data_IF_072938239114
#
_entry.id   IF_072938239114
#
_cell.length_a   1.000
_cell.length_b   1.000
_cell.length_c   1.000
_cell.angle_alpha   90.00
_cell.angle_beta   90.00
_cell.angle_gamma   90.00
#
_symmetry.space_group_name_H-M   'P 1'
#
loop_
_entity.id
_entity.type
_entity.pdbx_description
1 polymer ?
#
# COMPACT_ATOMS: atom_id res chain seq x y z
N UNK A 1 7.13 -0.34 -60.43
CA UNK A 1 6.48 0.46 -59.06
C UNK A 1 4.82 0.24 -59.46
N UNK A 2 4.24 0.17 -58.73
CA UNK A 2 2.88 0.24 -58.39
C UNK A 2 2.32 -0.41 -56.99
N UNK A 3 2.68 0.40 -56.01
CA UNK A 3 1.92 0.02 -54.87
C UNK A 3 0.22 0.27 -54.50
N UNK A 4 -0.43 -0.29 -54.52
CA UNK A 4 -1.82 -0.06 -54.21
C UNK A 4 -1.79 0.86 -53.00
N UNK A 5 -2.11 2.04 -53.21
CA UNK A 5 -2.66 2.73 -52.34
C UNK A 5 -3.68 2.37 -51.19
N UNK A 6 -3.34 1.69 -49.60
CA UNK A 6 -4.33 1.64 -48.64
C UNK A 6 -5.12 3.37 -48.39
N UNK A 7 -6.16 3.33 -48.22
CA UNK A 7 -7.35 4.13 -48.19
C UNK A 7 -7.59 4.40 -46.45
N UNK A 8 -7.07 5.51 -45.70
CA UNK A 8 -7.33 5.56 -43.90
C UNK A 8 -8.63 6.71 -44.22
N UNK A 9 -9.98 6.35 -44.57
CA UNK A 9 -10.73 7.29 -43.87
C UNK A 9 -11.61 6.62 -43.02
N UNK A 10 -10.86 6.82 -41.80
CA UNK A 10 -11.81 6.57 -40.65
C UNK A 10 -11.39 7.67 -39.62
N UNK A 11 -12.69 9.00 -39.73
CA UNK A 11 -12.79 9.96 -39.19
C UNK A 11 -13.39 9.78 -37.41
N UNK A 12 -12.92 10.42 -36.90
CA UNK A 12 -13.21 10.09 -34.82
C UNK A 12 -14.77 10.46 -34.89
N UNK A 13 -15.38 9.70 -34.57
CA UNK A 13 -16.96 10.22 -34.00
C UNK A 13 -17.27 11.07 -32.70
N UNK A 14 -16.95 12.26 -33.25
CA UNK A 14 -17.10 13.65 -32.16
C UNK A 14 -18.60 13.62 -31.69
N UNK A 15 -19.09 13.25 -30.23
CA UNK A 15 -19.86 14.24 -30.07
C UNK A 15 -20.07 13.75 -28.57
N UNK A 16 -19.63 15.13 -27.24
CA UNK A 16 -20.02 15.28 -26.68
C UNK A 16 -21.50 15.20 -25.93
N UNK A 17 -21.93 13.64 -25.49
CA UNK A 17 -23.05 13.79 -24.58
C UNK A 17 -23.18 14.30 -23.27
N UNK A 18 -24.19 15.62 -23.66
CA UNK A 18 -24.29 15.77 -21.90
C UNK A 18 -24.76 15.32 -21.44
N UNK A 19 -24.22 14.45 -20.05
CA UNK A 19 -24.62 13.99 -18.50
C UNK A 19 -24.66 14.87 -18.03
N UNK A 20 -26.05 15.12 -17.31
CA UNK A 20 -26.53 15.43 -16.29
C UNK A 20 -25.54 14.83 -14.94
N UNK A 21 -25.09 16.02 -13.97
CA UNK A 21 -24.44 15.57 -13.01
C UNK A 21 -25.31 15.53 -12.22
N UNK A 22 -26.10 14.63 -11.45
CA UNK A 22 -26.71 14.50 -10.17
C UNK A 22 -25.89 13.81 -8.86
N UNK A 23 -25.12 15.25 -8.37
CA UNK A 23 -24.55 14.77 -7.22
C UNK A 23 -25.26 14.63 -6.24
N UNK A 24 -25.24 13.00 -5.56
CA UNK A 24 -25.90 12.86 -4.47
C UNK A 24 -25.39 13.64 -3.24
N UNK A 25 -25.88 14.32 -2.06
CA UNK A 25 -25.65 15.03 -0.92
C UNK A 25 -24.30 15.22 -0.85
N UNK A 26 -24.51 16.79 -0.95
CA UNK A 26 -23.45 17.75 -0.74
C UNK A 26 -23.07 17.77 1.00
N UNK A 27 -22.07 16.64 0.73
CA UNK A 27 -21.20 16.81 2.11
C UNK A 27 -19.99 17.86 1.65
N UNK A 28 -20.53 18.79 1.62
CA UNK A 28 -19.11 19.95 1.26
C UNK A 28 -17.88 19.60 2.52
N UNK A 29 -16.63 19.00 1.22
CA UNK A 29 -15.51 19.15 1.82
C UNK A 29 -14.70 19.70 2.51
N UNK A 30 -15.03 21.23 1.89
CA UNK A 30 -14.56 22.22 2.63
C UNK A 30 -14.96 22.46 4.10
N UNK A 31 -16.57 22.00 4.55
CA UNK A 31 -16.92 21.97 5.58
C UNK A 31 -16.29 21.09 6.81
N UNK A 32 -15.71 19.79 5.93
CA UNK A 32 -15.55 19.04 7.19
C UNK A 32 -13.70 18.98 7.02
N UNK A 33 -13.47 19.83 6.81
CA UNK A 33 -11.93 20.41 6.33
C UNK A 33 -12.10 21.42 7.67
N UNK A 34 -12.51 22.65 8.03
CA UNK A 34 -12.77 23.32 8.34
C UNK A 34 -13.21 22.97 10.14
N UNK A 35 -13.94 22.04 10.56
CA UNK A 35 -14.61 20.94 11.43
C UNK A 35 -13.48 20.60 11.99
N UNK A 36 -12.37 19.51 11.51
CA UNK A 36 -11.37 19.10 11.72
C UNK A 36 -10.10 19.97 12.27
N UNK A 37 -9.96 21.31 11.52
CA UNK A 37 -8.66 22.08 11.93
C UNK A 37 -9.40 22.94 13.18
N UNK A 38 -10.49 23.50 13.49
CA UNK A 38 -11.15 23.61 14.53
C UNK A 38 -11.36 22.93 15.87
N UNK A 39 -11.50 20.95 15.62
CA UNK A 39 -11.56 20.46 16.59
C UNK A 39 -9.77 20.12 16.99
N UNK A 40 -8.66 20.36 16.26
CA UNK A 40 -7.62 20.55 16.69
C UNK A 40 -6.75 21.73 17.67
N UNK A 41 -7.73 22.84 17.52
CA UNK A 41 -7.44 23.46 18.03
C UNK A 41 -8.10 23.77 19.68
N UNK A 42 -9.07 23.42 19.57
CA UNK A 42 -10.18 23.22 20.77
C UNK A 42 -8.98 22.05 22.08
N UNK A 43 -8.36 21.36 20.72
CA UNK A 43 -7.78 20.47 21.81
C UNK A 43 -6.45 20.65 23.05
N UNK A 44 -6.08 22.58 22.25
CA UNK A 44 -5.25 23.02 22.62
C UNK A 44 -4.90 24.03 23.87
N UNK A 45 -6.33 24.03 24.35
CA UNK A 45 -6.37 24.41 25.39
C UNK A 45 -7.32 24.18 26.83
N UNK A 46 -6.47 23.53 27.32
CA UNK A 46 -6.62 22.75 28.87
C UNK A 46 -5.83 23.37 30.09
N UNK A 47 -6.38 23.77 31.68
CA UNK A 47 -6.08 25.36 32.18
C UNK A 47 -4.85 24.82 32.93
N UNK A 48 -3.87 25.83 32.92
CA UNK A 48 -3.02 25.94 33.50
C UNK A 48 -3.39 26.50 34.47
N UNK A 49 -3.31 26.49 36.10
CA UNK A 49 -3.34 27.14 37.20
C UNK A 49 -2.48 27.69 37.64
N UNK A 50 -1.75 29.36 38.12
CA UNK A 50 -0.26 29.65 38.31
C UNK A 50 -0.96 30.27 39.49
N UNK A 51 -0.45 29.75 41.04
CA UNK A 51 -0.13 30.65 41.88
C UNK A 51 -0.60 30.48 43.17
N UNK A 52 -0.45 30.81 44.30
CA UNK A 52 1.34 31.21 44.71
C UNK A 52 1.02 30.90 46.37
N UNK A 53 1.99 30.10 46.80
CA UNK A 53 2.82 30.20 47.92
C UNK A 53 2.75 28.68 48.97
N UNK A 54 3.69 29.00 49.53
CA UNK A 54 4.32 27.78 50.74
C UNK A 54 4.98 27.02 51.27
N UNK A 55 6.42 26.76 50.74
CA UNK A 55 7.26 25.81 51.24
C UNK A 55 6.90 24.42 52.00
N UNK A 56 7.81 23.67 52.20
CA UNK A 56 8.45 22.19 52.88
C UNK A 56 7.74 21.41 52.48
N UNK A 57 8.74 20.72 51.74
CA UNK A 57 9.50 18.91 51.55
C UNK A 57 10.08 18.89 50.53
N UNK A 58 11.44 18.43 51.01
CA UNK A 58 11.86 17.58 50.58
C UNK A 58 11.40 16.08 50.13
N UNK A 59 11.12 16.06 48.92
CA UNK A 59 10.60 14.89 48.53
C UNK A 59 11.28 14.11 47.42
N UNK A 60 12.27 13.40 47.26
CA UNK A 60 12.51 12.53 46.73
C UNK A 60 12.12 12.42 44.80
N UNK A 61 12.64 12.76 43.57
CA UNK A 61 11.87 12.35 42.79
C UNK A 61 11.56 10.71 42.33
N UNK A 62 10.64 10.35 43.46
CA UNK A 62 10.20 9.39 42.85
C UNK A 62 9.63 9.75 41.50
N UNK A 63 10.60 8.74 40.23
CA UNK A 63 10.02 8.65 39.18
C UNK A 63 8.72 7.84 38.98
N UNK A 64 7.93 8.68 38.86
CA UNK A 64 6.61 8.23 38.29
C UNK A 64 7.21 7.31 36.80
N UNK A 65 6.58 5.91 37.04
CA UNK A 65 6.15 4.97 36.26
C UNK A 65 5.64 5.70 34.84
N UNK A 66 6.31 6.66 34.08
CA UNK A 66 5.43 6.92 32.57
C UNK A 66 4.70 5.85 32.26
N UNK A 67 3.38 5.76 32.06
CA UNK A 67 2.42 4.70 31.60
C UNK A 67 2.60 4.94 30.44
N UNK A 68 3.14 3.40 30.38
CA UNK A 68 4.00 3.52 28.80
C UNK A 68 3.15 3.26 27.40
N UNK A 69 2.81 4.42 26.88
CA UNK A 69 1.91 4.63 26.23
C UNK A 69 1.39 3.25 25.06
N UNK A 70 0.64 2.77 25.03
CA UNK A 70 -0.51 2.17 24.20
C UNK A 70 0.40 1.17 23.67
N UNK A 71 1.20 -0.43 24.12
CA UNK A 71 1.90 -1.48 23.79
C UNK A 71 0.86 -2.41 23.48
N UNK A 72 -0.30 -2.54 23.37
CA UNK A 72 -1.76 -3.31 22.87
C UNK A 72 -1.60 -3.46 21.83
N UNK A 73 -0.90 -3.47 20.63
CA UNK A 73 -0.32 -4.43 19.30
C UNK A 73 1.49 -4.81 19.54
N UNK A 74 2.05 -4.88 20.17
CA UNK A 74 3.02 -5.45 19.96
C UNK A 74 3.56 -7.22 20.09
N UNK A 75 2.18 -7.92 20.78
CA UNK A 75 2.40 -9.70 20.98
C UNK A 75 2.00 -10.15 19.52
N UNK A 76 1.48 -9.18 18.10
CA UNK A 76 1.65 -9.71 17.11
C UNK A 76 2.77 -9.76 16.25
N UNK A 77 3.68 -9.14 16.20
CA UNK A 77 4.42 -8.08 16.00
C UNK A 77 5.95 -9.55 15.11
N UNK A 78 6.52 -10.39 16.17
CA UNK A 78 7.00 -11.36 15.71
C UNK A 78 6.41 -12.57 14.54
N UNK A 79 4.93 -12.70 15.11
CA UNK A 79 4.11 -13.65 14.28
C UNK A 79 3.93 -13.21 12.91
N UNK A 80 3.70 -11.88 12.54
CA UNK A 80 3.58 -11.40 11.61
C UNK A 80 4.46 -10.97 10.58
N UNK A 81 5.89 -10.91 11.25
CA UNK A 81 7.12 -10.85 11.25
C UNK A 81 7.57 -12.21 10.24
N UNK A 82 7.32 -13.07 10.81
CA UNK A 82 7.06 -14.66 10.55
C UNK A 82 6.74 -15.42 9.35
N UNK A 83 5.70 -14.02 9.40
CA UNK A 83 3.95 -14.82 8.41
C UNK A 83 5.43 -14.35 7.09
N UNK A 84 5.67 -13.06 7.29
CA UNK A 84 6.20 -11.96 5.98
C UNK A 84 7.50 -12.73 5.41
N UNK A 85 7.99 -13.19 6.31
CA UNK A 85 9.73 -13.79 5.74
C UNK A 85 8.95 -15.03 5.07
N UNK A 86 8.54 -15.94 5.48
CA UNK A 86 7.48 -17.04 4.31
C UNK A 86 6.91 -16.61 3.09
N UNK A 87 6.26 -15.50 3.17
CA UNK A 87 5.47 -14.96 2.14
C UNK A 87 6.78 -14.54 1.19
N UNK A 88 7.45 -13.64 1.37
CA UNK A 88 8.86 -13.35 0.37
C UNK A 88 9.08 -14.33 0.13
N UNK A 89 9.56 -15.85 0.85
CA UNK A 89 10.33 -16.93 0.28
C UNK A 89 9.41 -17.29 -0.97
N UNK A 90 8.06 -17.38 -0.48
CA UNK A 90 7.19 -18.20 -1.51
C UNK A 90 6.91 -17.20 -2.76
N UNK A 91 7.26 -16.02 -2.40
CA UNK A 91 7.31 -15.48 -3.71
C UNK A 91 7.99 -15.46 -4.45
N UNK A 92 9.60 -15.25 -3.85
CA UNK A 92 10.32 -15.14 -4.85
C UNK A 92 10.71 -16.88 -5.33
N UNK A 93 10.77 -18.09 -4.63
CA UNK A 93 10.49 -19.39 -4.86
C UNK A 93 9.29 -18.79 -6.59
N UNK A 94 8.30 -18.48 -6.80
CA UNK A 94 7.51 -18.32 -7.92
C UNK A 94 7.78 -17.44 -8.88
N UNK A 95 8.63 -16.09 -8.16
CA UNK A 95 9.43 -15.78 -9.51
C UNK A 95 10.36 -16.51 -10.11
N UNK A 96 11.53 -17.06 -9.23
CA UNK A 96 12.20 -17.78 -9.54
C UNK A 96 12.22 -18.80 -10.88
N UNK A 97 10.83 -19.50 -10.46
CA UNK A 97 10.55 -20.45 -11.79
C UNK A 97 10.03 -20.00 -12.87
N UNK A 98 9.22 -19.04 -12.59
CA UNK A 98 8.64 -18.14 -13.84
C UNK A 98 10.13 -17.57 -14.44
N UNK A 99 10.63 -16.96 -14.22
CA UNK A 99 12.51 -16.31 -14.74
C UNK A 99 12.71 -17.86 -15.47
N UNK A 100 12.16 -18.88 -14.75
CA UNK A 100 13.36 -20.21 -15.64
C UNK A 100 12.22 -20.48 -16.84
N UNK A 101 11.02 -20.47 -16.51
CA UNK A 101 10.23 -20.91 -17.74
C UNK A 101 10.22 -19.76 -18.65
N UNK A 102 10.29 -18.39 -18.58
CA UNK A 102 10.91 -17.21 -19.37
C UNK A 102 12.12 -17.65 -20.75
N UNK A 103 13.20 -18.04 -19.33
CA UNK A 103 14.19 -18.55 -20.22
C UNK A 103 14.33 -19.76 -20.91
N UNK A 104 13.42 -20.17 -21.19
CA UNK A 104 13.16 -21.74 -22.09
C UNK A 104 12.51 -21.18 -23.08
N UNK A 105 12.76 -20.70 -24.62
CA UNK A 105 12.06 -20.50 -25.72
C UNK A 105 11.47 -21.82 -25.84
N UNK A 106 11.38 -22.78 -25.80
CA UNK A 106 9.97 -24.42 -25.68
C UNK A 106 9.33 -23.78 -24.99
N UNK A 107 9.10 -22.90 -24.25
CA UNK A 107 8.28 -22.89 -23.57
C UNK A 107 6.62 -22.26 -23.46
N UNK A 108 5.53 -22.69 -23.72
CA UNK A 108 4.65 -22.10 -24.02
C UNK A 108 4.09 -20.70 -23.14
N UNK A 109 3.33 -20.01 -23.52
CA UNK A 109 2.71 -18.85 -22.49
C UNK A 109 1.71 -19.16 -21.78
N UNK A 110 1.02 -20.06 -22.49
CA UNK A 110 0.05 -21.30 -21.65
C UNK A 110 0.42 -21.78 -20.17
N UNK A 111 1.80 -22.55 -20.29
CA UNK A 111 2.83 -23.09 -19.33
C UNK A 111 2.94 -22.28 -18.42
N UNK A 112 3.54 -20.83 -18.45
CA UNK A 112 3.64 -19.62 -17.84
C UNK A 112 2.62 -19.11 -16.90
N UNK A 113 1.17 -18.93 -17.53
CA UNK A 113 -0.14 -18.56 -16.95
C UNK A 113 0.09 -19.22 -15.73
N UNK A 114 0.12 -20.91 -15.21
CA UNK A 114 -0.30 -21.12 -13.52
C UNK A 114 1.21 -20.26 -12.52
N UNK A 115 1.86 -19.69 -13.16
CA UNK A 115 3.06 -19.07 -12.35
C UNK A 115 2.42 -17.72 -12.13
N UNK A 116 1.97 -16.68 -12.97
CA UNK A 116 1.30 -16.15 -13.14
C UNK A 116 0.16 -15.53 -12.14
N UNK A 117 -0.25 -16.48 -12.16
CA UNK A 117 -1.54 -16.42 -10.71
C UNK A 117 -1.32 -17.07 -9.65
N UNK A 118 -0.21 -17.82 -9.51
CA UNK A 118 0.48 -17.86 -8.04
C UNK A 118 1.61 -16.21 -7.46
N UNK A 119 1.95 -15.56 -8.48
CA UNK A 119 2.71 -15.06 -8.63
C UNK A 119 1.63 -13.61 -7.53
N UNK A 120 0.35 -13.40 -8.88
CA UNK A 120 -1.06 -13.08 -8.23
C UNK A 120 -1.20 -13.10 -6.79
N UNK A 121 -1.31 -14.37 -6.24
CA UNK A 121 -1.82 -14.53 -5.30
C UNK A 121 -0.60 -14.41 -4.21
N UNK A 122 0.26 -14.81 -4.40
CA UNK A 122 1.63 -13.82 -3.24
C UNK A 122 1.57 -12.65 -3.76
N UNK A 123 1.50 -11.62 -4.80
CA UNK A 123 1.50 -10.61 -4.29
C UNK A 123 0.59 -9.87 -3.63
N UNK A 124 -0.96 -10.32 -3.54
CA UNK A 124 -1.91 -9.83 -3.16
C UNK A 124 -1.60 -10.42 -1.37
N UNK A 125 -0.95 -11.48 -1.05
CA UNK A 125 -0.45 -11.98 0.26
C UNK A 125 0.74 -10.99 0.85
N UNK A 126 1.48 -10.67 0.36
CA UNK A 126 2.72 -9.55 0.87
C UNK A 126 1.93 -8.19 1.01
N UNK A 127 1.17 -7.70 0.34
CA UNK A 127 0.38 -6.59 0.61
C UNK A 127 -0.28 -6.13 1.38
N UNK A 128 -1.00 -7.55 2.38
CA UNK A 128 -1.13 -7.40 3.49
C UNK A 128 -0.65 -7.81 4.76
N UNK A 129 0.51 -7.94 4.67
CA UNK A 129 1.18 -8.36 5.15
C UNK A 129 2.60 -6.67 5.69
N UNK A 130 2.47 -6.27 4.18
CA UNK A 130 2.66 -5.05 4.25
C UNK A 130 2.39 -3.92 5.02
N UNK A 131 0.63 -3.76 4.98
CA UNK A 131 0.09 -3.04 6.27
C UNK A 131 0.04 -3.25 7.35
N UNK A 132 0.73 -4.83 8.03
CA UNK A 132 0.74 -4.66 9.33
C UNK A 132 1.64 -4.54 9.85
N UNK A 133 2.80 -4.44 9.31
CA UNK A 133 3.92 -4.34 9.53
C UNK A 133 4.93 -3.02 9.73
N UNK A 134 5.26 -2.54 10.61
CA UNK A 134 5.78 -0.93 11.12
C UNK A 134 7.22 -1.03 10.05
N UNK A 135 6.64 0.44 9.61
CA UNK A 135 7.53 0.72 8.72
C UNK A 135 8.98 1.45 9.05
N UNK A 136 9.21 0.79 10.02
CA UNK A 136 10.65 0.82 10.74
C UNK A 136 11.60 -0.69 10.54
N UNK A 137 10.19 -1.56 10.16
CA UNK A 137 11.11 -2.71 10.19
C UNK A 137 11.52 -3.05 8.78
N UNK A 138 12.97 -3.41 9.11
CA UNK A 138 13.55 -3.57 7.86
C UNK A 138 12.74 -4.81 6.64
N UNK A 139 12.13 -5.70 7.20
CA UNK A 139 11.35 -6.18 6.21
C UNK A 139 9.89 -5.97 5.66
N UNK A 140 9.48 -4.12 5.98
CA UNK A 140 8.74 -3.47 5.23
C UNK A 140 9.47 -2.94 3.90
N UNK A 141 10.19 -2.49 3.75
CA UNK A 141 11.01 -2.51 2.19
C UNK A 141 11.42 -3.56 1.30
N UNK A 142 11.53 -4.91 2.01
CA UNK A 142 11.51 -6.02 1.28
C UNK A 142 10.25 -6.26 0.68
N UNK A 143 9.55 -6.26 1.92
CA UNK A 143 7.69 -6.82 1.64
C UNK A 143 6.97 -5.22 -0.09
N UNK A 144 7.43 -4.44 0.25
CA UNK A 144 7.55 -3.51 -0.68
C UNK A 144 7.94 -3.53 -2.18
N UNK A 145 9.13 -3.88 -2.09
CA UNK A 145 10.13 -3.69 -3.48
C UNK A 145 9.57 -5.69 -3.83
N UNK A 146 9.47 -6.23 -3.46
CA UNK A 146 9.19 -7.61 -3.81
C UNK A 146 7.98 -7.58 -4.29
N UNK A 147 6.46 -6.98 -3.55
CA UNK A 147 5.54 -6.77 -4.32
C UNK A 147 5.13 -5.96 -5.67
N UNK A 148 5.82 -4.77 -5.76
CA UNK A 148 5.93 -4.13 -6.70
C UNK A 148 6.30 -4.90 -8.20
N UNK A 149 8.12 -5.23 -7.66
CA UNK A 149 8.30 -6.25 -8.72
C UNK A 149 7.54 -7.38 -9.10
N UNK A 150 6.34 -8.06 -8.51
CA UNK A 150 5.58 -8.95 -8.77
C UNK A 150 4.17 -8.52 -9.78
N UNK A 151 3.71 -6.98 -8.91
CA UNK A 151 3.37 -6.78 -10.12
C UNK A 151 3.37 -6.26 -11.45
N UNK A 152 4.66 -5.82 -11.44
CA UNK A 152 5.32 -5.40 -12.71
C UNK A 152 5.26 -6.37 -13.69
N UNK A 153 5.59 -7.68 -13.45
CA UNK A 153 5.98 -9.07 -14.20
C UNK A 153 4.58 -9.23 -14.46
N UNK A 154 3.07 -9.41 -13.54
CA UNK A 154 2.10 -10.07 -13.99
C UNK A 154 1.62 -8.85 -14.99
N UNK A 155 2.07 -7.56 -14.53
CA UNK A 155 1.68 -6.93 -15.91
C UNK A 155 2.17 -6.99 -17.49
N UNK A 156 3.27 -6.52 -17.21
CA UNK A 156 3.98 -7.24 -18.71
C UNK A 156 3.65 -8.58 -19.19
N UNK A 157 3.93 -9.29 -18.10
CA UNK A 157 2.32 -11.20 -19.25
C UNK A 157 1.36 -10.56 -19.80
N UNK A 158 0.54 -10.28 -19.01
CA UNK A 158 -1.15 -9.65 -19.11
C UNK A 158 -0.71 -9.09 -20.43
N UNK A 159 -0.08 -8.01 -20.34
CA UNK A 159 -0.21 -6.77 -21.79
C UNK A 159 0.81 -7.65 -23.00
N UNK A 160 1.85 -8.72 -22.99
CA UNK A 160 1.78 -9.60 -23.39
C UNK A 160 3.37 -9.52 -24.09
N UNK A 161 4.07 -8.89 -23.14
CA UNK A 161 5.50 -8.20 -23.50
C UNK A 161 6.63 -9.66 -23.93
N UNK A 162 6.23 -10.69 -23.36
CA UNK A 162 6.99 -11.96 -23.90
C UNK A 162 6.57 -12.11 -25.17
N UNK A 163 5.65 -11.68 -26.37
CA UNK A 163 5.10 -12.46 -27.31
C UNK A 163 6.44 -11.66 -28.65
#
# INVERSE_FOLDING_TARGET
MKIKELNPSIQPIVQPGKGKSESPNGLDFQKLLGEASDQLKASAQGPSPSGPGEMARASAPSIAPASLLGFKDQEDIPRIRSQSLNAVEDTLTVLSKYQEALSNPETSLKEIDPFIKALTKEADGLNRLYDKLPSTDPLHSILNEIGILAAVEIEKFRRGDYL
#
